data_IF_411893360643
#
_entry.id   IF_411893360643
#
_cell.length_a   1.000
_cell.length_b   1.000
_cell.length_c   1.000
_cell.angle_alpha   90.00
_cell.angle_beta   90.00
_cell.angle_gamma   90.00
#
_symmetry.space_group_name_H-M   'P 1'
#
loop_
_entity.id
_entity.type
_entity.pdbx_description
1 polymer ?
#
# COMPACT_ATOMS: atom_id res chain seq x y z
N UNK A 1 -16.83 -2.82 14.93
CA UNK A 1 -16.42 -2.27 13.82
C UNK A 1 -16.79 -2.58 12.19
N UNK A 2 -17.46 -1.99 11.60
CA UNK A 2 -17.64 -2.28 10.25
C UNK A 2 -17.16 -1.00 9.04
N UNK A 3 -16.55 -2.12 8.40
CA UNK A 3 -16.38 -1.20 7.07
C UNK A 3 -16.52 -1.51 5.68
N UNK A 4 -17.14 -0.20 5.77
CA UNK A 4 -17.28 -0.56 3.83
C UNK A 4 -16.56 0.53 2.62
N UNK A 5 -15.84 -0.34 1.63
CA UNK A 5 -14.76 0.06 0.60
C UNK A 5 -14.96 0.18 -0.38
N UNK A 6 -15.00 0.99 -1.60
CA UNK A 6 -15.01 0.87 -2.95
C UNK A 6 -14.02 1.14 -4.21
N UNK A 7 -13.84 1.27 -4.99
CA UNK A 7 -13.03 1.33 -6.05
C UNK A 7 -13.65 1.39 -7.14
N UNK A 8 -13.87 2.47 -8.49
CA UNK A 8 -14.43 3.13 -9.23
C UNK A 8 -12.44 3.15 -10.20
N UNK A 9 -12.15 2.82 -11.03
CA UNK A 9 -11.55 2.86 -12.44
C UNK A 9 -12.11 3.04 -14.22
N UNK A 10 -12.24 4.15 -14.25
CA UNK A 10 -12.07 4.53 -15.36
C UNK A 10 -10.73 3.95 -16.52
N UNK A 11 -10.35 3.30 -18.05
CA UNK A 11 -9.72 3.50 -18.57
C UNK A 11 -10.06 3.43 -20.20
N UNK A 12 -8.94 4.50 -20.58
CA UNK A 12 -9.15 4.48 -22.37
C UNK A 12 -8.04 3.28 -22.65
N UNK A 13 -8.56 2.45 -22.89
CA UNK A 13 -7.70 1.54 -23.87
C UNK A 13 -7.48 1.35 -24.92
N UNK A 14 -6.08 2.36 -25.42
CA UNK A 14 -6.11 2.49 -27.16
C UNK A 14 -5.32 1.20 -27.82
N UNK A 15 -4.82 0.29 -26.96
CA UNK A 15 -4.24 -1.02 -28.16
C UNK A 15 -4.71 -2.25 -26.80
N UNK A 16 -4.56 -2.78 -27.68
CA UNK A 16 -5.27 -4.29 -27.25
C UNK A 16 -4.61 -4.88 -26.24
N UNK A 17 -4.79 -4.95 -24.52
CA UNK A 17 -4.12 -4.79 -23.21
C UNK A 17 -4.37 -5.89 -22.52
N UNK A 18 -3.55 -6.52 -21.54
CA UNK A 18 -3.05 -7.92 -20.80
C UNK A 18 -3.08 -6.80 -19.53
N UNK A 19 -3.90 -6.51 -18.51
CA UNK A 19 -3.99 -5.89 -17.15
C UNK A 19 -4.12 -6.78 -16.43
N UNK A 20 -3.28 -6.56 -15.32
CA UNK A 20 -3.47 -7.01 -13.46
C UNK A 20 -4.29 -5.78 -12.75
N UNK A 21 -5.10 -6.29 -11.83
CA UNK A 21 -5.35 -4.74 -10.87
C UNK A 21 -5.76 -5.48 -9.37
N UNK A 22 -5.15 -4.87 -8.71
CA UNK A 22 -5.24 -5.10 -7.37
C UNK A 22 -5.93 -3.76 -6.16
N UNK A 23 -7.23 -4.15 -6.74
CA UNK A 23 -7.88 -3.19 -5.74
C UNK A 23 -9.24 -4.19 -4.59
N UNK A 24 -9.18 -5.17 -4.95
CA UNK A 24 -9.82 -6.56 -3.87
C UNK A 24 -9.23 -6.45 -2.39
N UNK A 25 -9.68 -6.44 -1.17
CA UNK A 25 -9.44 -6.38 0.18
C UNK A 25 -8.58 -8.15 -0.20
N UNK A 26 -7.69 -8.27 0.79
CA UNK A 26 -6.78 -9.24 0.94
C UNK A 26 -7.53 -10.49 1.65
N UNK A 27 -7.13 -11.73 1.39
CA UNK A 27 -7.64 -12.88 1.49
C UNK A 27 -7.50 -12.44 3.43
N UNK A 28 -7.07 -11.86 3.72
CA UNK A 28 -6.70 -11.84 5.49
C UNK A 28 -8.06 -11.61 6.01
N UNK A 29 -9.26 -11.03 5.15
CA UNK A 29 -10.97 -10.78 5.24
C UNK A 29 -11.76 -11.82 4.76
N UNK A 30 -13.00 -12.12 5.48
CA UNK A 30 -14.03 -12.87 5.14
C UNK A 30 -15.01 -11.34 4.37
N UNK A 31 -14.96 -10.63 3.67
CA UNK A 31 -16.48 -9.59 3.37
C UNK A 31 -17.71 -10.67 3.37
N UNK A 32 -18.43 -10.23 4.17
CA UNK A 32 -19.88 -10.36 4.35
C UNK A 32 -20.97 -10.17 2.69
N UNK A 33 -20.37 -8.78 2.07
CA UNK A 33 -20.81 -8.35 0.63
C UNK A 33 -19.68 -8.46 0.10
N UNK A 34 -19.86 -8.65 -1.45
CA UNK A 34 -17.96 -8.27 -2.11
C UNK A 34 -18.90 -8.82 -3.61
N UNK A 35 -18.05 -7.75 -4.49
CA UNK A 35 -18.59 -7.58 -6.00
C UNK A 35 -17.15 -7.11 -6.64
N UNK A 36 -17.02 -7.38 -7.48
CA UNK A 36 -15.72 -6.90 -8.86
C UNK A 36 -16.60 -7.10 -9.80
N UNK A 37 -16.64 -6.28 -10.77
CA UNK A 37 -17.10 -5.94 -12.17
C UNK A 37 -16.22 -5.26 -13.05
N UNK A 38 -15.58 -6.07 -14.03
CA UNK A 38 -15.11 -4.99 -15.65
C UNK A 38 -16.17 -5.19 -16.19
N UNK A 39 -16.39 -3.85 -17.11
CA UNK A 39 -17.22 -3.55 -18.24
C UNK A 39 -15.57 -3.22 -19.52
N UNK A 40 -16.37 -3.86 -20.81
CA UNK A 40 -15.47 -2.86 -21.61
C UNK A 40 -16.85 -2.22 -22.88
N UNK A 41 -16.99 -1.10 -23.01
CA UNK A 41 -17.87 -0.65 -23.73
C UNK A 41 -19.26 -0.68 -23.56
N UNK A 42 -19.61 -1.35 -21.78
CA UNK A 42 -20.45 -1.56 -21.87
C UNK A 42 -21.17 -3.31 -21.76
N UNK A 43 -20.38 -3.94 -22.27
CA UNK A 43 -20.34 -5.77 -22.34
C UNK A 43 -19.27 -6.06 -21.27
N UNK A 44 -19.85 -7.15 -20.57
CA UNK A 44 -18.60 -7.46 -19.77
C UNK A 44 -17.47 -8.30 -19.72
N UNK A 45 -16.67 -8.24 -18.67
CA UNK A 45 -15.04 -8.85 -19.24
C UNK A 45 -15.13 -10.08 -18.06
N UNK A 46 -14.42 -10.92 -18.63
CA UNK A 46 -13.99 -11.52 -17.32
C UNK A 46 -12.71 -11.43 -16.90
N UNK A 47 -12.68 -11.50 -15.31
CA UNK A 47 -11.37 -11.26 -15.00
C UNK A 47 -11.00 -12.75 -14.00
N UNK A 48 -9.49 -13.02 -14.46
CA UNK A 48 -9.23 -14.51 -13.43
C UNK A 48 -8.46 -13.74 -12.57
N UNK A 49 -8.96 -14.30 -10.91
CA UNK A 49 -7.98 -14.30 -9.56
C UNK A 49 -7.47 -15.05 -9.88
N UNK A 50 -6.30 -14.48 -9.09
CA UNK A 50 -5.02 -15.59 -8.38
C UNK A 50 -4.52 -14.11 -7.17
N UNK A 51 -3.93 -15.75 -5.85
CA UNK A 51 -3.62 -14.90 -5.50
C UNK A 51 -2.24 -15.42 -5.10
N UNK A 52 -1.05 -14.37 -4.21
CA UNK A 52 0.28 -14.60 -3.86
C UNK A 52 -0.05 -14.95 -2.78
N UNK A 53 1.47 -15.13 -1.76
CA UNK A 53 1.86 -16.02 -0.58
C UNK A 53 1.29 -14.80 0.85
N UNK A 54 1.43 -13.45 0.14
CA UNK A 54 1.14 -12.57 0.99
C UNK A 54 -0.43 -12.64 1.01
N UNK A 55 -1.69 -12.95 0.40
CA UNK A 55 -3.07 -13.18 0.59
C UNK A 55 -3.33 -11.70 -0.19
N UNK A 56 -2.59 -11.42 -1.45
CA UNK A 56 -3.01 -10.34 -2.30
C UNK A 56 -3.56 -10.90 -3.06
N UNK A 57 -4.76 -9.89 -3.55
CA UNK A 57 -5.63 -10.62 -4.58
C UNK A 57 -5.36 -10.33 -6.06
N UNK A 58 -5.56 -10.48 -7.28
CA UNK A 58 -5.18 -10.17 -8.28
C UNK A 58 -6.21 -10.64 -8.96
N UNK A 59 -6.92 -9.60 -10.02
CA UNK A 59 -7.85 -9.90 -11.12
C UNK A 59 -6.78 -9.43 -12.42
N UNK A 60 -6.86 -10.39 -13.14
CA UNK A 60 -6.33 -10.39 -14.54
C UNK A 60 -7.29 -10.24 -15.69
N UNK A 61 -7.26 -9.29 -16.57
CA UNK A 61 -8.48 -8.75 -17.63
C UNK A 61 -7.21 -8.79 -18.76
N UNK A 62 -8.08 -9.59 -19.99
CA UNK A 62 -7.25 -9.25 -20.85
C UNK A 62 -8.51 -8.76 -22.50
N UNK A 63 -8.25 -7.56 -22.84
CA UNK A 63 -9.10 -6.56 -23.34
C UNK A 63 -9.25 -5.94 -24.22
N UNK A 64 -9.74 -6.04 -25.66
CA UNK A 64 -9.54 -5.40 -26.93
C UNK A 64 -9.29 -3.63 -26.24
N UNK A 65 -9.71 -2.30 -27.44
CA UNK A 65 -9.46 -1.11 -27.53
C UNK A 65 -10.90 -1.24 -26.95
N UNK A 66 -11.17 0.06 -26.54
CA UNK A 66 -12.46 0.56 -25.80
C UNK A 66 -12.79 1.07 -24.46
N UNK A 67 -13.36 1.80 -24.00
CA UNK A 67 -13.74 2.44 -22.53
C UNK A 67 -13.68 1.10 -21.71
N UNK A 68 -13.05 1.05 -20.67
CA UNK A 68 -12.91 -0.29 -19.42
C UNK A 68 -13.27 0.87 -18.51
N UNK A 69 -14.23 0.10 -17.76
CA UNK A 69 -15.22 0.52 -16.28
C UNK A 69 -14.65 -0.70 -15.23
N UNK A 70 -14.20 -0.56 -14.39
CA UNK A 70 -13.85 -1.60 -13.01
C UNK A 70 -14.42 -1.26 -12.16
N UNK A 71 -15.27 -1.59 -11.32
CA UNK A 71 -15.59 -1.57 -10.35
C UNK A 71 -15.59 -2.94 -9.22
N UNK A 72 -15.50 -2.53 -7.91
CA UNK A 72 -15.06 -2.97 -6.78
C UNK A 72 -15.93 -2.57 -5.63
N UNK A 73 -16.46 -3.44 -4.89
CA UNK A 73 -17.14 -3.09 -3.45
C UNK A 73 -16.89 -4.24 -2.79
N UNK A 74 -16.60 -3.94 -1.35
CA UNK A 74 -16.75 -4.58 0.08
C UNK A 74 -17.40 -4.47 1.19
N UNK A 75 -17.86 -5.27 2.24
CA UNK A 75 -18.46 -4.74 3.45
C UNK A 75 -17.64 -5.99 3.94
N UNK A 76 -16.85 -5.31 5.34
CA UNK A 76 -16.03 -5.71 6.06
C UNK A 76 -16.63 -5.97 7.56
N UNK A 77 -17.23 -6.88 8.18
CA UNK A 77 -17.39 -7.29 9.50
C UNK A 77 -15.94 -7.74 10.23
N UNK A 78 -15.94 -6.31 11.50
CA UNK A 78 -14.79 -7.07 12.36
C UNK A 78 -13.44 -6.96 12.35
N UNK A 79 -12.49 -7.38 12.52
CA UNK A 79 -11.39 -7.55 12.15
C UNK A 79 -10.74 -8.91 11.05
N UNK A 80 -10.03 -8.62 10.42
CA UNK A 80 -9.08 -9.41 9.70
C UNK A 80 -7.83 -9.71 10.28
N UNK A 81 -7.28 -11.16 9.61
CA UNK A 81 -6.48 -11.90 10.35
C UNK A 81 -5.16 -11.27 10.15
N UNK A 82 -4.05 -11.47 11.17
CA UNK A 82 -2.94 -11.00 11.26
C UNK A 82 -2.06 -11.29 10.12
N UNK A 83 -1.49 -10.74 9.38
CA UNK A 83 -0.78 -11.03 8.76
C UNK A 83 0.23 -12.15 9.20
N UNK A 84 0.85 -13.34 8.74
CA UNK A 84 1.96 -14.42 9.31
C UNK A 84 2.99 -13.37 9.09
N UNK A 85 4.51 -13.66 10.37
CA UNK A 85 5.83 -13.79 9.91
C UNK A 85 6.55 -15.05 8.97
N UNK A 86 6.05 -14.97 7.44
CA UNK A 86 6.70 -16.08 7.01
C UNK A 86 8.64 -15.83 6.82
N UNK A 87 9.08 -16.89 7.31
CA UNK A 87 10.63 -16.34 7.37
C UNK A 87 11.35 -15.98 5.82
N UNK A 88 10.54 -16.74 4.94
CA UNK A 88 10.46 -15.90 2.79
C UNK A 88 10.90 -14.44 3.44
N UNK A 89 9.81 -14.00 3.74
CA UNK A 89 9.31 -12.31 3.79
C UNK A 89 9.83 -11.53 5.00
N UNK A 90 10.20 -12.09 5.82
CA UNK A 90 11.14 -11.83 6.79
C UNK A 90 12.33 -11.44 6.59
N UNK A 91 13.28 -12.44 4.99
CA UNK A 91 14.95 -12.49 4.45
C UNK A 91 14.20 -10.92 3.45
N UNK A 92 13.02 -11.33 2.63
CA UNK A 92 12.97 -10.48 1.65
C UNK A 92 12.62 -8.90 1.75
N UNK A 93 12.54 -9.03 3.01
CA UNK A 93 11.86 -7.66 3.51
C UNK A 93 12.98 -7.00 4.20
N UNK A 94 14.25 -7.59 4.24
CA UNK A 94 15.64 -6.40 4.87
C UNK A 94 16.03 -6.39 3.57
N UNK A 95 15.94 -6.83 2.45
CA UNK A 95 16.64 -6.83 1.21
C UNK A 95 16.48 -5.22 0.28
N UNK A 96 17.10 -4.78 -0.08
CA UNK A 96 17.10 -3.57 -0.86
C UNK A 96 15.96 -3.89 -2.33
N UNK A 97 15.11 -3.09 -2.58
CA UNK A 97 14.22 -3.58 -3.75
C UNK A 97 14.01 -2.14 -5.05
N UNK A 98 13.04 -2.28 -5.93
CA UNK A 98 13.23 -1.24 -6.74
C UNK A 98 13.08 -0.08 -6.67
N UNK A 99 11.96 0.73 -5.11
CA UNK A 99 11.89 1.68 -4.72
C UNK A 99 12.38 1.97 -3.11
N UNK A 100 12.92 0.67 -2.73
CA UNK A 100 13.22 0.90 -1.40
C UNK A 100 14.93 0.52 -1.16
N UNK A 101 15.68 1.77 -1.97
CA UNK A 101 17.17 1.56 -1.76
C UNK A 101 18.01 1.24 -0.08
N UNK A 102 17.74 0.55 0.33
CA UNK A 102 17.89 0.38 1.94
C UNK A 102 19.78 0.84 1.92
N UNK A 103 20.01 -0.18 0.95
CA UNK A 103 22.08 -0.50 0.96
C UNK A 103 22.06 1.04 0.42
N UNK A 104 22.50 2.04 -0.59
CA UNK A 104 22.24 3.57 -0.58
C UNK A 104 21.87 4.22 0.92
N UNK A 105 20.75 4.20 1.29
CA UNK A 105 20.16 5.16 2.22
C UNK A 105 20.69 4.56 4.06
N UNK A 106 21.80 3.49 3.80
CA UNK A 106 22.54 2.88 4.96
C UNK A 106 23.15 3.68 5.84
N UNK A 107 24.18 4.66 5.21
CA UNK A 107 24.72 5.49 5.60
C UNK A 107 23.90 6.81 6.70
N UNK A 108 23.38 7.43 6.13
CA UNK A 108 21.84 8.41 6.89
C UNK A 108 21.22 7.68 7.77
N UNK A 109 20.65 6.53 7.36
CA UNK A 109 19.82 5.66 8.85
C UNK A 109 20.67 5.09 9.96
N UNK A 110 22.17 4.89 9.89
CA UNK A 110 23.33 5.01 10.79
C UNK A 110 23.34 6.09 11.64
N UNK A 111 23.41 7.51 10.64
CA UNK A 111 23.85 8.65 11.47
C UNK A 111 22.40 9.25 11.95
N UNK A 112 21.38 9.23 11.79
CA UNK A 112 19.96 10.15 11.92
C UNK A 112 19.65 8.90 13.48
N UNK A 113 19.54 7.66 13.13
CA UNK A 113 18.79 6.45 14.47
C UNK A 113 20.31 6.15 15.14
N UNK A 114 21.18 6.46 15.29
CA UNK A 114 22.42 6.38 16.28
C UNK A 114 22.31 6.04 17.54
N UNK A 115 22.35 4.87 18.22
CA UNK A 115 21.90 4.55 19.49
C UNK A 115 20.57 4.15 19.34
N UNK A 116 19.87 4.31 18.88
CA UNK A 116 18.34 3.46 18.94
C UNK A 116 18.12 2.03 18.39
N UNK A 117 17.85 1.18 18.93
CA UNK A 117 17.89 -0.72 19.12
C UNK A 117 16.76 -0.72 17.91
N UNK A 118 16.00 -1.74 17.32
CA UNK A 118 15.45 -2.23 16.78
C UNK A 118 14.18 -2.76 17.44
N UNK A 119 12.98 -1.64 18.06
CA UNK A 119 12.14 -1.77 18.21
C UNK A 119 11.41 -0.85 18.58
N UNK A 120 9.98 -0.71 19.18
CA UNK A 120 9.06 0.51 18.74
C UNK A 120 9.60 1.95 18.81
N UNK A 121 10.68 1.85 19.94
CA UNK A 121 11.13 3.24 19.58
C UNK A 121 12.10 3.52 18.34
N UNK A 122 12.68 2.81 17.56
CA UNK A 122 12.87 2.62 16.07
C UNK A 122 12.05 3.03 15.33
N UNK A 123 10.70 2.51 15.32
CA UNK A 123 9.58 2.92 14.59
C UNK A 123 9.58 4.17 14.65
N UNK A 124 8.92 4.61 15.64
CA UNK A 124 8.38 6.03 16.57
C UNK A 124 9.32 7.14 15.69
N UNK A 125 10.83 7.01 16.02
CA UNK A 125 11.87 7.75 15.56
C UNK A 125 11.72 7.90 13.72
N UNK A 126 11.54 6.42 13.33
CA UNK A 126 12.18 6.77 11.68
C UNK A 126 10.59 7.19 11.34
N UNK A 127 9.43 6.99 11.60
CA UNK A 127 8.15 7.75 11.41
C UNK A 127 7.92 8.80 11.55
N UNK A 128 8.38 9.80 12.75
CA UNK A 128 8.69 11.24 13.09
C UNK A 128 9.22 11.87 11.85
N UNK A 129 10.81 11.16 12.37
CA UNK A 129 11.38 11.71 11.28
C UNK A 129 10.99 12.00 9.88
N UNK A 130 10.63 11.26 9.16
CA UNK A 130 10.26 10.59 7.99
C UNK A 130 9.22 12.05 7.60
N UNK A 131 8.51 12.56 8.60
CA UNK A 131 7.00 12.83 8.65
C UNK A 131 7.65 14.40 8.44
N UNK A 132 8.77 14.97 9.58
CA UNK A 132 9.51 15.93 9.71
C UNK A 132 10.18 16.52 8.44
N UNK A 133 11.11 15.48 7.90
CA UNK A 133 11.85 15.93 6.59
C UNK A 133 11.06 15.81 5.60
N UNK A 134 9.79 15.30 5.12
CA UNK A 134 9.26 15.40 3.88
C UNK A 134 7.83 16.12 4.16
N UNK A 135 7.34 16.98 2.81
CA UNK A 135 6.44 17.83 2.44
C UNK A 135 5.25 16.88 1.97
N UNK A 136 4.07 16.75 2.45
CA UNK A 136 3.36 16.16 1.50
C UNK A 136 2.32 16.76 0.38
N UNK A 137 2.90 16.75 -1.14
CA UNK A 137 2.66 17.24 -2.08
C UNK A 137 1.87 16.41 -3.15
N UNK A 138 0.59 16.39 -3.37
CA UNK A 138 0.48 15.98 -4.65
C UNK A 138 0.80 15.93 -5.93
N UNK A 139 1.08 15.19 -6.93
CA UNK A 139 1.71 15.47 -7.91
C UNK A 139 3.33 15.67 -8.42
N UNK A 140 4.09 15.71 -6.76
CA UNK A 140 5.11 16.15 -6.90
C UNK A 140 6.47 14.99 -6.80
N UNK A 141 5.92 13.91 -7.02
CA UNK A 141 6.69 12.71 -7.30
C UNK A 141 6.13 11.80 -8.70
N UNK A 142 7.44 11.44 -9.55
CA UNK A 142 6.93 10.66 -10.39
C UNK A 142 6.77 8.75 -10.69
N UNK A 143 6.17 8.05 -11.34
CA UNK A 143 6.22 7.04 -11.10
C UNK A 143 7.16 5.92 -10.57
N UNK A 144 8.60 6.19 -11.35
CA UNK A 144 9.95 5.65 -11.13
C UNK A 144 10.78 6.47 -9.67
N UNK A 145 9.90 7.05 -8.84
CA UNK A 145 10.47 7.63 -7.68
C UNK A 145 11.13 6.60 -6.74
N UNK A 146 12.13 6.52 -6.25
CA UNK A 146 12.48 5.64 -4.82
C UNK A 146 12.82 6.27 -3.98
N UNK A 147 12.85 5.77 -2.80
CA UNK A 147 13.36 6.14 -1.32
C UNK A 147 14.40 7.25 -1.33
N UNK A 148 15.75 7.53 -2.28
CA UNK A 148 16.59 8.32 -2.43
C UNK A 148 16.31 9.44 -3.30
N UNK A 149 15.67 9.39 -4.28
CA UNK A 149 14.61 10.78 -4.71
C UNK A 149 14.00 11.22 -3.62
N UNK A 150 13.18 11.05 -3.27
CA UNK A 150 11.85 11.48 -2.21
C UNK A 150 12.74 12.01 -0.66
N UNK A 151 14.18 11.40 -0.54
CA UNK A 151 14.85 11.88 0.35
C UNK A 151 15.34 12.87 -0.13
N UNK A 152 15.93 13.16 -1.44
CA UNK A 152 16.55 14.40 -2.39
C UNK A 152 15.58 15.28 -2.17
N UNK A 153 14.39 15.03 -2.53
CA UNK A 153 13.62 16.35 -3.11
C UNK A 153 12.16 16.68 -1.87
N UNK A 154 12.57 16.27 -0.55
CA UNK A 154 11.80 16.60 0.36
C UNK A 154 10.10 16.79 0.26
N UNK A 155 9.51 16.16 -0.82
CA UNK A 155 8.16 15.91 -0.67
C UNK A 155 7.91 14.75 -1.56
N UNK A 156 6.78 14.14 -1.49
CA UNK A 156 6.07 13.08 -1.95
C UNK A 156 4.58 13.02 -1.49
N UNK A 157 4.33 11.95 -1.70
CA UNK A 157 3.18 11.52 -1.71
C UNK A 157 3.20 10.08 -1.02
N UNK A 158 1.67 9.63 -0.51
CA UNK A 158 1.91 8.47 1.07
C UNK A 158 2.99 6.96 0.39
N UNK A 159 2.96 6.87 -1.09
CA UNK A 159 3.70 5.75 -1.88
C UNK A 159 5.37 6.39 -1.36
N UNK A 160 6.01 7.43 -1.31
CA UNK A 160 7.16 8.09 -1.25
C UNK A 160 7.20 8.05 0.37
N UNK A 161 7.05 8.63 1.20
CA UNK A 161 6.92 8.33 2.55
C UNK A 161 6.74 6.65 2.54
N UNK A 162 6.05 5.72 2.72
CA UNK A 162 6.18 4.43 2.43
C UNK A 162 7.56 3.53 2.00
N UNK A 163 8.03 3.80 1.16
CA UNK A 163 9.19 3.79 0.57
C UNK A 163 10.30 4.25 1.49
N UNK A 164 10.53 5.54 1.57
CA UNK A 164 11.66 6.02 2.83
C UNK A 164 11.63 5.38 3.85
N UNK A 165 10.16 5.28 4.92
CA UNK A 165 10.38 4.44 5.85
C UNK A 165 11.06 3.28 5.79
N UNK A 166 10.49 2.50 5.08
CA UNK A 166 10.82 0.71 4.85
C UNK A 166 12.13 0.93 4.24
N UNK A 167 12.59 1.91 3.67
CA UNK A 167 14.05 1.95 3.52
C UNK A 167 15.50 2.49 5.06
N UNK A 168 15.03 3.16 5.60
CA UNK A 168 15.27 3.45 6.50
C UNK A 168 15.65 2.42 7.81
N UNK A 169 14.15 1.70 8.04
CA UNK A 169 14.30 0.65 8.67
C UNK A 169 14.65 -0.64 8.45
N UNK A 170 14.94 -0.71 6.98
CA UNK A 170 15.76 -2.34 6.39
C UNK A 170 17.38 -2.20 6.61
N UNK A 171 17.71 -0.63 6.41
CA UNK A 171 19.06 -0.08 6.67
C UNK A 171 19.32 -0.63 8.07
N UNK A 172 18.63 -0.24 8.66
CA UNK A 172 18.56 -0.68 10.62
C UNK A 172 18.69 -2.32 10.73
N UNK A 173 18.25 -2.67 9.75
CA UNK A 173 18.19 -4.20 9.96
C UNK A 173 16.81 -5.36 10.33
N UNK A 174 15.70 -3.87 10.07
CA UNK A 174 14.24 -4.46 10.50
C UNK A 174 14.06 -4.47 9.25
N UNK A 175 13.11 -6.01 9.34
CA UNK A 175 12.17 -6.32 8.02
C UNK A 175 11.33 -5.57 8.04
N UNK A 176 11.08 -5.03 7.12
CA UNK A 176 10.11 -3.87 6.82
C UNK A 176 9.83 -3.78 4.71
N UNK A 177 8.19 -3.46 4.71
CA UNK A 177 7.69 -3.62 3.63
C UNK A 177 6.32 -2.91 3.67
N UNK A 178 6.05 -2.75 2.00
CA UNK A 178 5.04 -1.60 1.81
C UNK A 178 3.70 -2.23 1.53
N UNK A 179 2.38 -1.82 2.51
CA UNK A 179 1.06 -2.37 2.57
C UNK A 179 0.28 -0.96 1.55
N UNK A 180 -0.29 -1.67 0.41
CA UNK A 180 -1.59 -0.39 0.31
C UNK A 180 -2.55 -0.76 1.04
N UNK A 181 -3.60 -0.21 0.70
CA UNK A 181 -4.93 -0.37 1.76
C UNK A 181 -5.81 0.65 1.29
N UNK A 182 -7.09 0.63 2.08
CA UNK A 182 -8.05 1.54 1.74
C UNK A 182 -7.90 1.91 3.59
N UNK A 183 -7.93 3.00 3.55
CA UNK A 183 -7.77 4.16 4.69
C UNK A 183 -9.00 5.06 4.91
N UNK A 184 -9.86 4.44 5.79
CA UNK A 184 -11.00 5.17 6.47
C UNK A 184 -10.35 6.31 7.07
N UNK A 185 -11.03 7.58 7.04
CA UNK A 185 -10.56 9.12 7.75
C UNK A 185 -9.63 9.61 6.54
N UNK A 186 -9.07 9.20 6.00
CA UNK A 186 -8.49 9.74 4.82
C UNK A 186 -9.00 11.19 3.87
N UNK A 187 -8.31 12.02 3.95
CA UNK A 187 -9.65 13.02 3.16
C UNK A 187 -8.65 14.17 2.12
N UNK A 188 -8.96 14.36 0.20
CA UNK A 188 -9.37 13.41 -0.13
C UNK A 188 -9.33 11.80 -0.12
N UNK A 189 -10.51 11.09 0.00
CA UNK A 189 -10.58 9.42 -0.02
C UNK A 189 -9.69 9.16 -1.22
N UNK A 190 -8.83 8.26 -1.36
CA UNK A 190 -7.74 7.61 -2.36
C UNK A 190 -7.02 6.25 -1.86
N UNK A 191 -6.38 5.18 -2.53
CA UNK A 191 -5.71 4.41 -2.10
C UNK A 191 -4.40 5.30 -1.44
N UNK A 192 -4.39 4.40 -0.05
CA UNK A 192 -3.15 4.84 0.63
C UNK A 192 -2.04 3.87 0.61
N UNK A 193 -0.60 4.09 1.04
CA UNK A 193 0.48 3.12 1.17
C UNK A 193 0.46 3.33 2.37
N UNK A 194 1.35 2.28 3.23
CA UNK A 194 1.67 2.71 4.39
C UNK A 194 2.89 1.35 4.52
N UNK A 195 3.67 1.86 5.66
CA UNK A 195 5.30 1.10 5.95
C UNK A 195 4.60 -0.08 6.81
N UNK A 196 4.84 -1.65 7.01
CA UNK A 196 4.98 -2.58 7.90
C UNK A 196 6.10 -2.73 8.20
N UNK A 197 6.41 -3.08 9.66
CA UNK A 197 7.55 -3.48 10.33
C UNK A 197 7.49 -4.64 11.25
N UNK A 198 8.37 -5.29 11.10
CA UNK A 198 8.51 -6.71 12.32
C UNK A 198 9.04 -6.29 13.14
N UNK A 199 8.19 -6.20 14.73
CA UNK A 199 8.72 -5.90 15.69
C UNK A 199 7.95 -7.05 16.69
N UNK A 200 8.09 -7.32 17.33
CA UNK A 200 7.70 -8.42 19.03
C UNK A 200 6.57 -9.22 18.00
N UNK A 201 7.11 -9.75 17.32
CA UNK A 201 6.76 -11.21 16.67
C UNK A 201 5.39 -10.59 15.91
N UNK A 202 5.04 -9.50 15.30
CA UNK A 202 4.18 -9.15 14.27
C UNK A 202 4.36 -7.83 13.14
N UNK A 203 3.99 -7.63 12.27
CA UNK A 203 3.90 -6.85 11.50
C UNK A 203 3.30 -5.43 12.10
N UNK A 204 3.89 -4.44 12.54
CA UNK A 204 3.35 -3.12 12.96
C UNK A 204 3.76 -2.07 11.67
N UNK A 205 2.48 -1.51 11.92
CA UNK A 205 1.95 -0.14 10.60
C UNK A 205 2.65 0.94 11.11
N UNK A 206 4.03 1.87 10.46
CA UNK A 206 3.93 2.99 10.04
C UNK A 206 3.55 4.00 9.08
N UNK A 207 2.88 4.78 9.94
CA UNK A 207 2.23 5.80 8.67
C UNK A 207 2.97 6.98 8.99
N UNK A 208 4.17 7.45 8.30
CA UNK A 208 4.58 9.13 8.73
C UNK A 208 4.08 10.01 7.85
N UNK A 209 2.61 9.44 6.99
CA UNK A 209 2.03 10.93 6.40
C UNK A 209 1.18 11.00 7.75
N UNK A 210 0.46 10.08 8.93
CA UNK A 210 -0.53 10.54 9.86
C UNK A 210 -2.23 11.13 9.23
N UNK A 211 -2.19 10.68 7.95
CA UNK A 211 -3.59 11.20 7.21
C UNK A 211 -4.66 10.34 7.56
N UNK A 212 -4.62 8.87 8.10
CA UNK A 212 -5.55 7.90 8.40
C UNK A 212 -5.26 7.56 9.67
N UNK A 213 -6.28 7.01 10.39
CA UNK A 213 -6.46 6.33 11.68
C UNK A 213 -5.82 4.98 11.26
N UNK A 214 -4.20 4.64 12.01
CA UNK A 214 -4.04 3.06 11.34
C UNK A 214 -4.06 1.87 11.77
N UNK A 215 -5.22 2.01 12.93
CA UNK A 215 -6.81 1.18 13.26
C UNK A 215 -7.79 0.62 12.32
N UNK A 216 -7.90 1.68 11.60
CA UNK A 216 -9.19 1.42 10.60
C UNK A 216 -8.47 0.89 9.31
N UNK A 217 -7.47 0.92 8.94
CA UNK A 217 -7.12 0.38 7.72
C UNK A 217 -7.42 -1.01 6.90
N UNK A 218 -7.37 -0.76 6.21
CA UNK A 218 -8.14 -2.83 5.19
C UNK A 218 -6.91 -2.75 4.22
N UNK A 219 -6.15 -3.77 4.61
CA UNK A 219 -4.92 -4.41 3.36
C UNK A 219 -6.13 -4.65 2.26
N UNK A 220 -5.26 -4.10 0.91
CA UNK A 220 -5.66 -4.92 -0.22
C UNK A 220 -4.55 -5.78 -0.66
N UNK A 221 -3.02 -4.94 -0.58
CA UNK A 221 -1.50 -5.51 -1.14
C UNK A 221 -0.57 -5.30 -0.36
N UNK A 222 0.20 -6.61 -0.44
CA UNK A 222 1.37 -6.62 0.19
C UNK A 222 2.93 -6.93 -0.27
N UNK A 223 3.89 -6.14 -0.38
CA UNK A 223 4.92 -6.81 -1.07
C UNK A 223 6.16 -5.98 -0.60
N UNK A 224 7.46 -5.71 -1.30
CA UNK A 224 8.57 -5.48 -1.12
C UNK A 224 8.68 -3.86 -1.26
N UNK A 225 7.96 -3.34 -2.08
CA UNK A 225 7.50 -1.78 -2.34
C UNK A 225 6.83 -1.66 -3.53
N UNK A 226 6.15 -0.35 -4.11
CA UNK A 226 5.42 -0.39 -4.85
C UNK A 226 5.24 -1.18 -6.48
N UNK A 227 6.46 -1.85 -6.62
CA UNK A 227 6.29 -2.80 -8.06
C UNK A 227 5.47 -4.31 -7.33
N UNK A 228 5.28 -4.37 -6.42
CA UNK A 228 5.10 -5.43 -5.97
C UNK A 228 3.11 -5.08 -5.50
N UNK A 229 2.93 -3.74 -5.06
CA UNK A 229 1.36 -3.07 -4.20
C UNK A 229 0.77 -2.50 -5.22
N UNK A 230 1.03 -2.38 -6.37
CA UNK A 230 0.40 -1.66 -7.60
C UNK A 230 -1.04 -1.77 -7.66
N UNK A 231 -2.09 -0.89 -7.43
CA UNK A 231 -3.25 -1.24 -7.99
C UNK A 231 -3.66 -1.00 -9.55
N UNK A 232 -2.59 -0.77 -10.77
CA UNK A 232 -2.76 -1.32 -11.88
C UNK A 232 -1.51 -1.31 -12.45
N UNK A 233 -1.43 -2.76 -13.15
CA UNK A 233 0.08 -2.93 -13.63
C UNK A 233 -0.44 -3.54 -15.04
N UNK A 234 -0.20 -2.50 -16.13
CA UNK A 234 0.22 -3.19 -17.57
C UNK A 234 1.00 -3.92 -18.70
N UNK A 235 0.80 -5.74 -18.56
CA UNK A 235 1.85 -6.00 -18.54
C UNK A 235 1.51 -6.33 -20.57
N UNK A 236 0.59 -5.80 -21.19
CA UNK A 236 1.25 -5.65 -22.73
C UNK A 236 0.31 -4.68 -23.01
N UNK A 237 0.14 -3.98 -24.36
CA UNK A 237 -0.79 -3.05 -24.82
C UNK A 237 -0.28 -1.51 -24.04
N UNK A 238 -1.76 -0.79 -24.30
CA UNK A 238 -1.97 0.12 -24.16
C UNK A 238 -3.02 0.87 -23.53
N UNK A 239 -3.24 1.38 -21.90
CA UNK A 239 -3.76 2.18 -21.40
C UNK A 239 -3.48 3.27 -20.92
N UNK A 240 -5.01 4.01 -20.66
CA UNK A 240 -4.63 5.69 -20.22
C UNK A 240 -5.90 5.37 -19.07
N UNK A 241 -5.11 5.66 -17.65
CA UNK A 241 -5.95 5.63 -16.25
C UNK A 241 -7.32 7.67 -16.68
N UNK A 242 -8.26 7.63 -16.76
CA UNK A 242 -9.11 8.52 -17.05
C UNK A 242 -9.35 9.09 -15.81
N UNK A 243 -10.49 8.14 -14.86
CA UNK A 243 -10.82 8.27 -13.59
C UNK A 243 -10.56 7.12 -12.38
N UNK A 244 -10.09 7.64 -11.19
CA UNK A 244 -9.67 6.72 -9.81
C UNK A 244 -11.10 7.85 -8.76
N UNK A 245 -11.62 6.79 -8.34
CA UNK A 245 -12.70 7.30 -7.58
C UNK A 245 -12.84 6.02 -6.32
N UNK A 246 -12.35 6.25 -4.97
CA UNK A 246 -12.05 5.69 -3.48
C UNK A 246 -12.43 5.80 -2.59
N UNK A 247 -13.99 4.71 -1.99
CA UNK A 247 -14.51 5.25 -0.63
C UNK A 247 -13.97 4.27 0.34
N UNK A 248 -13.53 4.62 1.04
CA UNK A 248 -13.18 3.60 2.70
C UNK A 248 -13.93 4.32 3.80
N UNK A 249 -15.28 3.75 4.50
CA UNK A 249 -15.85 4.86 5.57
C UNK A 249 -16.17 3.37 6.43
N UNK A 250 -15.73 3.83 7.66
CA UNK A 250 -16.20 3.14 9.11
C UNK A 250 -16.73 3.30 10.03
N UNK A 251 -17.88 3.06 10.58
CA UNK A 251 -19.00 3.40 11.81
C UNK A 251 -18.31 3.87 12.96
N UNK A 252 -16.79 3.62 13.31
CA UNK A 252 -16.38 4.25 14.12
C UNK A 252 -14.96 4.91 13.97
N UNK A 253 -14.58 6.02 13.67
CA UNK A 253 -13.25 6.38 13.55
C UNK A 253 -12.60 5.83 15.08
N UNK A 254 -11.37 5.67 14.41
CA UNK A 254 -10.40 5.23 15.90
C UNK A 254 -9.75 6.47 16.11
N UNK A 255 -9.38 6.97 16.92
CA UNK A 255 -8.45 7.83 17.77
C UNK A 255 -7.01 7.31 17.57
N UNK A 256 -6.41 7.30 16.61
CA UNK A 256 -4.85 6.41 16.72
C UNK A 256 -3.72 7.70 17.49
N UNK A 257 -3.13 7.06 18.24
CA UNK A 257 -1.82 6.86 18.85
C UNK A 257 -0.48 6.47 18.57
N UNK A 258 -0.13 7.59 17.74
CA UNK A 258 0.89 7.32 16.91
C UNK A 258 2.33 6.62 18.07
N UNK A 259 2.29 6.33 19.20
CA UNK A 259 3.24 5.96 20.37
C UNK A 259 2.92 4.22 20.43
N UNK A 260 1.70 3.86 20.03
CA UNK A 260 1.44 2.54 19.94
C UNK A 260 1.68 1.53 19.03
N UNK A 261 2.07 0.07 19.08
CA UNK A 261 2.24 -0.78 18.39
C UNK A 261 0.71 -1.07 17.42
N UNK A 262 0.52 -0.69 16.13
CA UNK A 262 -1.16 -1.36 15.96
C UNK A 262 -0.54 -2.56 14.37
N UNK A 263 -1.55 -3.19 14.14
CA UNK A 263 -1.22 -4.05 12.98
C UNK A 263 -2.48 -4.16 12.45
N UNK A 264 -2.18 -4.13 10.89
CA UNK A 264 -3.73 -4.23 10.10
C UNK A 264 -4.31 -5.26 10.70
N UNK A 265 -5.90 -5.72 10.43
CA UNK A 265 -6.48 -6.21 10.83
C UNK A 265 -7.63 -5.98 10.47
#
# INVERSE_FOLDING_TARGET
>A
MQRDVTAHLELSVTEPADLVVAIAVSTHYQPSDEAFTALLDGAPVAATEFTDHSGTRFQRLQVGTGSLVIDYRAHIDGEGAQAPGVPYDLFSSRLPSRYVESDVLSPTAAAEFAGIEPGADLLAAVSSWVGTQLSYVPGASGPTDGAVETLLGRQGVCRDYAHLCAALLRARGVAARVAAVYAPGLAPMEFHAVTEAWIDDAWRVVDATALAPRQNLVRIATGRDAADTAFLTVLSGRTDLDVIEVTAVVDELARDDVTQLVSIR
#
